data_IF_675524490815
#
_entry.id   IF_675524490815
#
_cell.length_a   1.000
_cell.length_b   1.000
_cell.length_c   1.000
_cell.angle_alpha   90.00
_cell.angle_beta   90.00
_cell.angle_gamma   90.00
#
_symmetry.space_group_name_H-M   'P 1'
#
loop_
_entity.id
_entity.type
_entity.pdbx_description
1 polymer ?
#
# COMPACT_ATOMS: atom_id res chain seq x y z
N UNK A 1 -5.13 3.47 0.70
CA UNK A 1 -5.05 1.80 1.09
C UNK A 1 -4.03 1.15 -0.21
N UNK A 2 -3.28 -0.09 1.33
CA UNK A 2 -2.35 -0.42 0.62
C UNK A 2 -2.43 -2.04 0.43
N UNK A 3 -1.83 -1.70 -0.82
CA UNK A 3 -1.90 -3.54 -1.77
C UNK A 3 -0.50 -4.40 -0.95
N UNK A 4 -1.27 -5.27 -0.57
CA UNK A 4 -0.44 -6.63 0.14
C UNK A 4 -0.66 -8.10 -0.37
N UNK A 5 -0.04 -8.80 -0.55
CA UNK A 5 0.17 -10.25 -1.07
C UNK A 5 -0.64 -11.53 -0.12
N UNK A 6 -0.94 -11.89 -0.44
CA UNK A 6 -0.62 -13.43 0.18
C UNK A 6 0.87 -14.15 0.95
N UNK A 7 2.14 -13.12 0.74
CA UNK A 7 2.99 -13.51 0.70
C UNK A 7 2.61 -13.58 2.66
N UNK A 8 3.51 -15.22 3.12
CA UNK A 8 4.15 -14.95 4.60
C UNK A 8 5.41 -14.54 4.40
N UNK A 9 6.09 -13.72 4.08
CA UNK A 9 7.13 -13.36 4.45
C UNK A 9 6.99 -11.55 4.19
N UNK A 10 8.00 -11.04 5.58
CA UNK A 10 7.80 -9.72 5.73
C UNK A 10 7.50 -8.59 4.33
N UNK A 11 6.13 -8.18 4.68
CA UNK A 11 5.61 -7.18 3.99
C UNK A 11 5.69 -5.48 4.60
N UNK A 12 5.80 -4.34 4.32
CA UNK A 12 5.99 -3.04 4.80
C UNK A 12 4.70 -2.09 4.54
N UNK A 13 4.35 -1.63 5.60
CA UNK A 13 3.00 -0.37 5.56
C UNK A 13 3.65 1.56 5.37
N UNK A 14 3.93 2.03 4.29
CA UNK A 14 4.41 3.24 4.76
C UNK A 14 3.19 4.34 5.10
N UNK A 15 3.31 4.90 6.24
CA UNK A 15 1.63 5.27 6.90
C UNK A 15 1.98 7.06 7.30
N UNK A 16 1.48 8.07 6.94
CA UNK A 16 1.81 9.45 7.99
C UNK A 16 0.54 9.16 9.12
N UNK A 17 1.42 9.02 10.29
CA UNK A 17 0.46 9.17 11.12
C UNK A 17 0.94 10.48 12.08
N UNK A 18 -0.56 10.45 12.70
CA UNK A 18 -1.31 11.87 13.60
C UNK A 18 -0.09 12.03 14.59
N UNK A 19 1.01 11.09 15.23
CA UNK A 19 1.79 11.21 15.80
C UNK A 19 2.95 10.08 16.01
N UNK A 20 4.07 10.13 16.07
CA UNK A 20 5.05 9.26 16.18
C UNK A 20 4.41 8.42 17.27
N UNK A 21 5.16 7.28 17.16
CA UNK A 21 5.24 5.88 18.29
C UNK A 21 6.17 5.55 18.10
N UNK A 22 6.98 4.80 19.89
CA UNK A 22 8.43 4.26 19.73
C UNK A 22 8.19 2.75 19.33
N UNK A 23 6.98 2.17 19.84
CA UNK A 23 6.40 0.72 19.84
C UNK A 23 4.67 0.52 19.53
N UNK A 24 4.85 1.20 18.38
CA UNK A 24 2.89 1.31 17.83
C UNK A 24 2.56 -0.34 17.89
N UNK A 25 1.35 -0.59 18.37
CA UNK A 25 0.45 -1.75 18.25
C UNK A 25 -0.35 -1.91 16.72
N UNK A 26 -0.42 -2.76 16.21
CA UNK A 26 -1.39 -2.92 14.84
C UNK A 26 -2.06 -4.18 15.30
N UNK A 27 -3.73 -3.63 15.20
CA UNK A 27 -5.16 -4.70 15.26
C UNK A 27 -5.27 -4.48 13.71
N UNK A 28 -5.24 -5.63 13.28
CA UNK A 28 -5.89 -6.26 11.60
C UNK A 28 -7.59 -6.46 11.80
N UNK A 29 -8.21 -6.44 11.19
CA UNK A 29 -9.85 -6.67 10.80
C UNK A 29 -9.91 -7.49 9.42
N UNK A 30 -10.43 -8.50 9.83
CA UNK A 30 -10.74 -9.09 7.90
C UNK A 30 -12.10 -8.54 8.25
N UNK A 31 -12.68 -7.75 6.98
CA UNK A 31 -13.98 -7.46 6.94
C UNK A 31 -14.75 -8.06 6.48
N UNK A 32 -14.22 -9.54 5.70
CA UNK A 32 -15.60 -10.37 5.37
C UNK A 32 -15.81 -10.82 6.73
N UNK A 33 -15.24 -11.27 7.66
CA UNK A 33 -15.56 -12.31 8.80
C UNK A 33 -15.43 -11.85 10.10
N UNK A 34 -15.34 -10.35 10.04
CA UNK A 34 -15.30 -9.29 10.79
C UNK A 34 -14.46 -9.65 12.20
N UNK A 35 -13.74 -10.44 12.39
CA UNK A 35 -12.93 -11.00 12.80
C UNK A 35 -11.20 -9.85 13.20
N UNK A 36 -10.63 -9.72 14.58
CA UNK A 36 -9.95 -9.15 14.83
C UNK A 36 -8.69 -9.51 15.26
N UNK A 37 -7.52 -9.32 14.63
CA UNK A 37 -6.38 -9.64 15.37
C UNK A 37 -5.20 -9.11 15.51
N UNK A 38 -3.95 -9.18 16.71
CA UNK A 38 -3.51 -8.18 16.56
C UNK A 38 -1.66 -8.86 15.92
N UNK A 39 -1.12 -7.53 15.45
CA UNK A 39 -0.10 -8.33 14.94
C UNK A 39 1.37 -7.34 15.20
N UNK A 40 1.84 -8.47 15.93
CA UNK A 40 3.15 -7.47 16.09
C UNK A 40 4.06 -7.14 14.68
N UNK A 41 4.36 -5.57 14.88
CA UNK A 41 5.23 -5.00 14.20
C UNK A 41 6.46 -4.32 13.99
N UNK A 42 7.34 -4.40 13.67
CA UNK A 42 8.24 -3.63 13.21
C UNK A 42 8.81 -2.12 13.29
N UNK A 43 8.47 -1.19 13.69
CA UNK A 43 8.67 0.25 13.49
C UNK A 43 10.42 1.11 12.98
N UNK A 44 10.16 1.27 11.66
CA UNK A 44 11.29 2.36 11.42
C UNK A 44 10.66 3.12 11.10
N UNK A 45 11.37 4.05 10.47
CA UNK A 45 11.15 5.84 9.92
C UNK A 45 11.88 5.75 8.76
N UNK A 46 11.05 6.33 7.86
CA UNK A 46 12.00 7.12 6.21
C UNK A 46 11.16 8.35 5.66
N UNK A 47 12.32 9.30 6.09
CA UNK A 47 11.75 10.58 6.07
C UNK A 47 10.34 10.91 6.98
N UNK A 48 9.55 11.52 6.45
CA UNK A 48 7.66 11.60 7.40
C UNK A 48 7.29 10.69 7.85
N UNK A 49 7.67 9.01 7.02
CA UNK A 49 6.88 8.07 6.81
C UNK A 49 7.19 7.41 8.01
N UNK A 50 6.21 6.91 9.14
CA UNK A 50 6.48 5.65 9.96
C UNK A 50 5.96 4.40 8.54
N UNK A 51 7.69 3.23 9.17
CA UNK A 51 7.27 2.09 7.92
C UNK A 51 7.00 1.07 8.88
N UNK A 52 5.83 0.05 8.63
CA UNK A 52 5.48 -1.05 9.77
C UNK A 52 5.67 -2.25 8.78
N UNK A 53 6.53 -2.96 9.84
CA UNK A 53 7.24 -4.57 8.90
C UNK A 53 6.26 -5.32 9.50
N UNK A 54 5.42 -6.46 9.13
CA UNK A 54 5.27 -7.48 9.45
C UNK A 54 5.08 -8.87 8.50
N UNK A 55 4.81 -10.24 8.97
CA UNK A 55 5.01 -10.91 8.18
C UNK A 55 2.70 -11.24 8.40
N UNK A 56 2.32 -11.50 7.36
CA UNK A 56 0.70 -11.59 7.44
C UNK A 56 0.52 -12.50 6.63
N UNK A 57 -0.62 -13.04 7.02
CA UNK A 57 -1.67 -14.09 6.69
C UNK A 57 -2.78 -13.69 6.09
N UNK A 58 -2.77 -13.03 5.10
CA UNK A 58 -3.78 -12.63 4.20
C UNK A 58 -4.18 -13.74 3.50
N UNK A 59 -5.57 -13.43 2.72
CA UNK A 59 -6.22 -14.68 2.10
C UNK A 59 -6.69 -13.67 0.99
N UNK A 60 -6.06 -14.23 -0.61
CA UNK A 60 -6.41 -13.48 -2.30
C UNK A 60 -7.89 -12.85 -1.77
N UNK A 61 -7.71 -11.72 -2.82
CA UNK A 61 -9.01 -10.97 -2.77
C UNK A 61 -9.92 -10.56 -1.61
N UNK A 62 -9.32 -10.54 -0.58
CA UNK A 62 -10.00 -10.20 1.02
C UNK A 62 -9.54 -8.41 1.10
N UNK A 63 -10.33 -7.83 1.81
CA UNK A 63 -10.11 -6.71 2.30
C UNK A 63 -9.95 -6.44 3.78
N UNK A 64 -9.20 -5.63 4.44
CA UNK A 64 -8.60 -5.88 5.52
C UNK A 64 -8.45 -4.34 6.39
N UNK A 65 -9.07 -4.08 7.44
CA UNK A 65 -8.80 -2.76 7.98
C UNK A 65 -8.01 -2.67 9.05
N UNK A 66 -7.01 -2.16 9.21
CA UNK A 66 -5.96 -2.33 10.33
C UNK A 66 -6.29 -0.77 11.25
N UNK A 67 -5.74 -0.66 12.20
CA UNK A 67 -5.75 0.34 13.54
C UNK A 67 -3.99 0.36 13.63
N UNK A 68 -3.60 1.26 14.07
CA UNK A 68 -2.43 1.56 15.03
C UNK A 68 -2.25 1.72 15.70
N UNK A 69 -2.05 1.83 17.17
CA UNK A 69 -2.28 2.54 18.25
C UNK A 69 -0.87 3.15 18.98
N UNK A 70 -0.73 3.71 19.56
CA UNK A 70 0.42 3.89 21.12
C UNK A 70 -0.16 3.81 22.21
N UNK A 71 0.12 2.98 22.54
CA UNK A 71 -0.78 2.59 23.62
C UNK A 71 -2.25 2.34 23.53
N UNK A 72 -3.10 2.81 24.82
CA UNK A 72 -4.78 3.50 23.82
C UNK A 72 -4.99 4.23 23.02
N UNK A 73 -4.34 5.08 22.54
CA UNK A 73 -4.49 6.20 21.71
C UNK A 73 -4.52 5.75 20.20
N UNK A 74 -5.73 6.04 19.28
CA UNK A 74 -5.77 5.45 17.95
C UNK A 74 -4.99 6.38 16.93
N UNK A 75 -3.75 6.16 16.28
CA UNK A 75 -2.99 7.17 15.46
C UNK A 75 -2.97 7.21 14.09
N UNK A 76 -3.67 6.09 13.79
CA UNK A 76 -4.02 5.65 12.60
C UNK A 76 -4.62 4.64 12.13
N UNK A 77 -5.33 5.10 10.93
CA UNK A 77 -6.32 4.05 10.35
C UNK A 77 -5.89 3.58 8.85
N UNK A 78 -6.42 2.52 8.24
CA UNK A 78 -6.17 1.94 7.36
C UNK A 78 -6.59 1.02 6.48
N UNK A 79 -6.60 0.85 5.02
CA UNK A 79 -7.07 -0.33 4.59
C UNK A 79 -6.49 -0.95 3.63
N UNK A 80 -6.41 -2.36 3.45
CA UNK A 80 -5.48 -3.18 3.26
C UNK A 80 -6.41 -3.81 2.03
N UNK A 81 -6.16 -4.41 0.74
CA UNK A 81 -6.93 -4.89 -0.75
C UNK A 81 -5.35 -5.82 -0.55
N UNK A 82 -6.06 -7.16 -0.25
CA UNK A 82 -4.80 -8.40 -0.51
C UNK A 82 -4.84 -8.81 -2.32
N UNK A 83 -4.11 -8.65 -2.81
CA UNK A 83 -4.11 -9.81 -4.21
C UNK A 83 -2.81 -9.85 -4.62
N UNK A 84 -2.04 -11.30 -5.42
CA UNK A 84 -1.56 -11.88 -5.70
C UNK A 84 -1.31 -11.33 -7.56
N UNK A 85 -2.13 -10.46 -8.12
CA UNK A 85 -1.84 -9.84 -9.10
C UNK A 85 -0.58 -9.13 -9.66
N UNK A 86 -0.25 -9.24 -10.68
CA UNK A 86 1.09 -8.80 -10.96
C UNK A 86 1.25 -7.44 -11.66
N UNK A 87 -0.20 -7.84 -12.79
CA UNK A 87 -0.30 -6.39 -13.38
C UNK A 87 -1.73 -5.88 -12.55
N UNK A 88 -0.96 -4.79 -11.97
CA UNK A 88 -2.32 -3.77 -11.17
C UNK A 88 -2.67 -2.58 -12.06
N UNK A 89 -3.87 -3.00 -12.39
CA UNK A 89 -4.16 -1.83 -13.90
C UNK A 89 -4.05 -0.27 -12.87
N UNK A 90 -2.92 0.49 -13.32
CA UNK A 90 -3.37 1.76 -13.09
C UNK A 90 -3.98 2.30 -14.28
N UNK A 91 -4.84 2.89 -13.36
CA UNK A 91 -5.96 3.96 -14.28
C UNK A 91 -5.45 4.97 -13.92
N UNK A 92 -5.44 5.80 -15.31
CA UNK A 92 -4.88 7.62 -14.92
C UNK A 92 -5.73 7.99 -16.10
N UNK A 93 -5.96 9.08 -15.95
CA UNK A 93 -7.34 9.84 -16.79
C UNK A 93 -6.63 10.10 -18.16
N UNK A 94 -5.57 10.42 -18.17
CA UNK A 94 -4.39 10.82 -19.55
C UNK A 94 -4.24 9.56 -20.34
N UNK A 95 -4.91 8.18 -19.96
CA UNK A 95 -4.44 6.98 -20.64
C UNK A 95 -4.64 7.39 -21.63
N UNK A 96 -3.40 7.04 -23.02
CA UNK A 96 -3.00 6.96 -23.98
C UNK A 96 -3.58 8.77 -24.58
N UNK A 97 -3.84 9.35 -23.96
CA UNK A 97 -4.09 10.50 -24.33
C UNK A 97 -3.16 11.63 -25.23
N UNK A 98 -1.75 10.87 -24.56
CA UNK A 98 -0.24 11.93 -25.11
C UNK A 98 0.35 10.87 -26.08
N UNK A 99 0.06 10.35 -27.28
CA UNK A 99 1.10 9.83 -27.96
C UNK A 99 1.91 10.98 -28.49
N UNK A 100 3.28 10.87 -27.87
CA UNK A 100 4.36 11.15 -28.55
C UNK A 100 4.55 10.62 -29.70
N UNK A 101 4.87 11.52 -30.80
CA UNK A 101 4.92 10.82 -32.20
C UNK A 101 6.56 11.48 -32.14
N UNK A 102 6.93 9.51 -32.88
CA UNK A 102 8.40 9.78 -32.20
C UNK A 102 8.86 9.36 -34.27
N UNK A 103 7.95 9.60 -35.16
CA UNK A 103 8.61 9.65 -36.57
C UNK A 103 8.84 10.95 -37.20
N UNK A 104 10.39 11.60 -36.62
CA UNK A 104 10.69 12.58 -37.71
C UNK A 104 11.41 11.42 -39.22
N UNK A 105 10.74 12.13 -40.17
CA UNK A 105 11.22 12.25 -41.73
C UNK A 105 11.61 13.43 -42.11
N UNK A 106 13.12 13.65 -41.74
CA UNK A 106 13.38 14.84 -42.51
C UNK A 106 13.78 15.04 -43.91
N UNK A 107 13.12 14.30 -44.70
CA UNK A 107 13.13 14.50 -46.45
C UNK A 107 12.90 16.07 -46.48
N UNK A 108 13.79 16.72 -47.10
CA UNK A 108 13.69 17.82 -48.26
C UNK A 108 12.98 18.03 -48.88
N UNK A 109 11.89 18.34 -50.18
CA UNK A 109 11.95 18.09 -51.15
C UNK A 109 12.40 19.26 -51.78
N UNK A 110 13.63 19.16 -52.53
CA UNK A 110 14.02 20.14 -53.48
C UNK A 110 13.51 19.81 -55.04
N UNK A 111 12.65 21.32 -55.21
CA UNK A 111 12.24 21.34 -56.41
C UNK A 111 13.16 22.49 -57.61
#
# INVERSE_FOLDING_TARGET
>A
MEILTTSANVQSLKIVTRKDSVSPTMTLTDKSTRTSSEITVTKTTEGDYMVLSAAFNLKEGNQYSYRIKDGLEEIYRGLIFCTDQANLDNYSVNKDEYVSQGTYNNDFVII
#
